data_IF_439230210878
#
_entry.id   IF_439230210878
#
_cell.length_a   1.000
_cell.length_b   1.000
_cell.length_c   1.000
_cell.angle_alpha   90.00
_cell.angle_beta   90.00
_cell.angle_gamma   90.00
#
_symmetry.space_group_name_H-M   'P 1'
#
loop_
_entity.id
_entity.type
_entity.pdbx_description
1 polymer ?
#
# COMPACT_ATOMS: atom_id res chain seq x y z
N UNK A 1 -14.39 18.87 9.76
CA UNK A 1 -12.90 18.22 9.56
C UNK A 1 -11.85 18.11 10.74
N UNK A 2 -11.86 17.10 11.75
CA UNK A 2 -10.86 17.75 12.72
C UNK A 2 -9.64 18.77 12.21
N UNK A 3 -8.87 19.40 12.48
CA UNK A 3 -6.96 20.01 12.23
C UNK A 3 -6.24 18.81 12.55
N UNK A 4 -5.39 18.45 11.30
CA UNK A 4 -4.84 17.54 11.09
C UNK A 4 -3.61 18.40 11.92
N UNK A 5 -2.69 17.43 12.47
CA UNK A 5 -1.64 17.51 13.01
C UNK A 5 -0.30 17.75 11.56
N UNK A 6 0.33 18.94 11.56
CA UNK A 6 1.15 19.31 10.52
C UNK A 6 1.90 18.36 9.60
N UNK A 7 2.44 18.66 8.65
CA UNK A 7 3.16 17.40 8.03
C UNK A 7 4.23 17.61 8.46
N UNK A 8 4.93 18.53 8.70
CA UNK A 8 6.48 18.89 9.04
C UNK A 8 6.50 18.02 10.79
N UNK A 9 5.64 18.35 11.52
CA UNK A 9 5.90 17.36 12.74
C UNK A 9 5.66 15.81 12.80
N UNK A 10 4.79 15.39 11.53
CA UNK A 10 4.63 14.17 11.49
C UNK A 10 5.73 13.37 10.74
N UNK A 11 6.43 14.63 9.92
CA UNK A 11 7.78 13.83 9.49
C UNK A 11 8.81 13.64 10.36
N UNK A 12 9.07 14.88 11.03
CA UNK A 12 10.15 15.31 12.26
C UNK A 12 9.73 13.55 13.06
N UNK A 13 8.96 12.82 13.89
CA UNK A 13 8.73 11.97 14.59
C UNK A 13 8.60 10.68 13.74
N UNK A 14 8.31 10.57 12.62
CA UNK A 14 8.60 9.25 11.33
C UNK A 14 10.25 9.09 11.45
N UNK A 15 11.29 10.52 11.21
CA UNK A 15 12.22 10.35 10.85
C UNK A 15 12.88 9.68 12.09
N UNK A 16 13.29 8.45 11.91
CA UNK A 16 14.32 7.61 12.82
C UNK A 16 15.57 7.54 12.10
N UNK A 17 16.85 8.28 12.28
CA UNK A 17 18.35 7.72 12.05
C UNK A 17 18.65 6.62 11.95
N UNK A 18 19.44 6.05 10.88
CA UNK A 18 20.00 5.14 10.50
C UNK A 18 21.63 5.13 11.17
N UNK A 19 22.55 4.03 11.36
CA UNK A 19 24.20 4.38 11.74
C UNK A 19 24.88 4.79 10.02
N UNK A 20 25.66 5.84 10.95
CA UNK A 20 26.12 6.15 9.14
C UNK A 20 25.31 7.23 8.75
N UNK A 21 24.25 7.33 8.97
CA UNK A 21 23.55 8.54 8.25
C UNK A 21 24.17 9.97 8.20
N UNK A 22 24.47 10.87 7.14
CA UNK A 22 24.80 11.85 6.76
C UNK A 22 23.45 13.12 7.37
N UNK A 23 23.90 14.05 8.38
CA UNK A 23 23.23 15.24 8.70
C UNK A 23 22.56 15.42 7.35
N UNK A 24 23.15 15.32 6.56
CA UNK A 24 22.25 16.12 4.77
C UNK A 24 21.24 15.00 4.09
N UNK A 25 21.95 14.12 4.52
CA UNK A 25 20.71 12.46 4.26
C UNK A 25 19.61 12.61 5.12
N UNK A 26 19.60 13.08 6.55
CA UNK A 26 18.84 12.96 7.33
C UNK A 26 17.49 14.31 7.14
N UNK A 27 18.16 14.98 6.78
CA UNK A 27 17.40 16.07 6.56
C UNK A 27 17.04 16.50 5.18
N UNK A 28 16.92 15.85 3.76
CA UNK A 28 16.62 15.23 2.95
C UNK A 28 15.27 14.35 3.11
N UNK A 29 15.77 13.13 3.82
CA UNK A 29 14.86 12.34 4.26
C UNK A 29 13.46 13.17 4.79
N UNK A 30 14.06 13.65 5.84
CA UNK A 30 12.86 14.04 6.65
C UNK A 30 11.74 14.90 6.00
N UNK A 31 12.32 16.25 4.67
CA UNK A 31 12.04 16.54 3.83
C UNK A 31 10.91 15.84 2.95
N UNK A 32 11.33 14.84 2.55
CA UNK A 32 10.66 13.94 1.88
C UNK A 32 9.22 12.99 2.52
N UNK A 33 9.55 13.00 3.33
CA UNK A 33 8.84 11.94 4.24
C UNK A 33 7.79 13.24 4.58
N UNK A 34 7.49 14.18 4.65
CA UNK A 34 6.86 15.82 4.75
C UNK A 34 5.94 15.82 3.83
N UNK A 35 6.62 15.42 2.22
CA UNK A 35 5.98 15.85 1.29
C UNK A 35 4.92 14.44 1.11
N UNK A 36 5.67 13.24 1.03
CA UNK A 36 4.89 12.16 0.72
C UNK A 36 3.43 11.92 2.23
N UNK A 37 3.48 12.91 3.08
CA UNK A 37 2.58 12.29 3.83
C UNK A 37 1.19 13.50 3.50
N UNK A 38 1.63 14.79 2.74
CA UNK A 38 0.98 16.01 2.04
C UNK A 38 -0.21 15.14 0.88
N UNK A 39 1.44 14.23 0.12
CA UNK A 39 0.55 13.73 -0.94
C UNK A 39 -0.44 12.36 -0.45
N UNK A 40 -0.51 11.32 0.61
CA UNK A 40 -0.98 10.59 0.89
C UNK A 40 -2.46 11.27 1.31
N UNK A 41 -2.36 12.60 2.26
CA UNK A 41 -3.83 13.13 1.93
C UNK A 41 -4.70 13.87 1.02
N UNK A 42 -3.96 14.16 0.30
CA UNK A 42 -4.53 14.55 -1.39
C UNK A 42 -4.90 13.50 -2.04
N UNK A 43 -4.47 12.39 -2.04
CA UNK A 43 -4.94 11.19 -2.45
C UNK A 43 -5.90 10.87 -1.73
N UNK A 44 -5.95 10.43 -0.42
CA UNK A 44 -7.58 10.45 -0.06
C UNK A 44 -8.87 11.82 -0.16
N UNK A 45 -8.53 12.98 -0.45
CA UNK A 45 -9.35 13.67 -0.42
C UNK A 45 -10.15 13.13 -1.62
N UNK A 46 -9.07 13.42 -2.94
CA UNK A 46 -9.67 12.30 -4.27
C UNK A 46 -10.18 11.25 -3.91
N UNK A 47 -10.21 10.07 -3.41
CA UNK A 47 -10.70 8.91 -3.20
C UNK A 47 -12.12 9.18 -2.52
N UNK A 48 -12.28 10.14 -1.75
CA UNK A 48 -13.40 10.50 -0.84
C UNK A 48 -14.02 11.10 -1.99
N UNK A 49 -13.69 12.22 -2.91
CA UNK A 49 -14.37 12.88 -3.89
C UNK A 49 -15.01 11.66 -5.15
N UNK A 50 -14.33 10.91 -5.22
CA UNK A 50 -14.72 9.64 -6.17
C UNK A 50 -15.85 9.07 -5.61
N UNK A 51 -15.79 8.51 -4.22
CA UNK A 51 -17.07 7.70 -3.56
C UNK A 51 -18.02 8.95 -3.51
N UNK A 52 -17.88 9.84 -3.36
CA UNK A 52 -19.22 10.82 -3.36
C UNK A 52 -19.44 10.97 -4.59
N UNK A 53 -19.04 10.86 -5.98
CA UNK A 53 -19.78 11.03 -7.30
C UNK A 53 -21.10 10.02 -7.15
N UNK A 54 -22.30 10.38 -7.91
CA UNK A 54 -23.47 10.38 -8.02
C UNK A 54 -23.23 9.01 -8.95
N UNK A 55 -24.30 8.26 -9.28
CA UNK A 55 -24.11 6.82 -9.79
C UNK A 55 -23.59 7.79 -11.54
N UNK A 56 -22.75 6.82 -12.15
CA UNK A 56 -22.82 7.31 -13.55
C UNK A 56 -23.88 6.94 -14.73
N UNK A 57 -23.76 7.03 -15.63
CA UNK A 57 -24.35 6.65 -16.52
C UNK A 57 -25.16 5.49 -16.77
N UNK A 58 -25.80 4.86 -17.15
CA UNK A 58 -26.64 3.71 -17.55
C UNK A 58 -25.20 2.78 -18.41
N UNK A 59 -24.82 1.35 -17.87
CA UNK A 59 -24.42 0.70 -18.60
C UNK A 59 -24.45 0.17 -19.62
N UNK A 60 -24.14 0.32 -21.00
CA UNK A 60 -24.63 -0.47 -21.92
C UNK A 60 -25.14 -1.94 -21.97
N UNK A 61 -25.97 -2.54 -22.91
CA UNK A 61 -26.28 -3.77 -22.58
C UNK A 61 -24.94 -5.14 -23.06
N UNK A 62 -23.72 -5.15 -22.60
CA UNK A 62 -22.55 -5.72 -22.79
C UNK A 62 -22.77 -7.30 -22.70
N UNK A 63 -22.83 -8.15 -23.71
CA UNK A 63 -22.62 -9.53 -24.27
C UNK A 63 -21.28 -10.01 -23.90
N UNK A 64 -21.31 -10.99 -23.38
CA UNK A 64 -20.11 -11.73 -22.77
C UNK A 64 -19.98 -13.13 -23.26
N UNK A 65 -18.88 -14.13 -23.83
CA UNK A 65 -18.42 -15.85 -23.75
C UNK A 65 -17.87 -16.28 -22.67
N UNK A 66 -18.90 -17.12 -22.04
CA UNK A 66 -18.15 -17.90 -20.70
C UNK A 66 -17.51 -18.55 -21.40
N UNK A 67 -16.86 -19.86 -20.32
CA UNK A 67 -15.76 -20.53 -20.56
C UNK A 67 -16.60 -21.60 -21.93
N UNK A 68 -18.07 -21.90 -21.42
CA UNK A 68 -18.64 -22.67 -22.28
C UNK A 68 -18.88 -22.43 -23.84
N UNK A 69 -18.56 -21.10 -24.13
CA UNK A 69 -19.15 -20.63 -25.01
C UNK A 69 -20.44 -20.51 -25.30
N UNK A 70 -21.30 -19.84 -24.13
CA UNK A 70 -22.32 -19.16 -23.97
C UNK A 70 -22.56 -17.87 -23.80
N UNK A 71 -23.24 -16.99 -24.77
CA UNK A 71 -23.62 -15.88 -23.92
C UNK A 71 -24.21 -15.45 -22.93
N UNK A 72 -23.42 -15.05 -22.01
CA UNK A 72 -24.05 -14.36 -20.84
C UNK A 72 -24.09 -12.78 -20.50
N UNK A 73 -24.87 -11.84 -19.84
CA UNK A 73 -24.69 -10.92 -19.68
C UNK A 73 -24.03 -9.58 -18.73
N UNK A 74 -23.75 -9.00 -18.56
CA UNK A 74 -22.97 -8.20 -17.55
C UNK A 74 -23.20 -8.93 -16.07
N UNK A 75 -24.61 -8.70 -16.33
CA UNK A 75 -25.18 -9.12 -14.90
C UNK A 75 -24.93 -10.33 -13.93
N UNK A 76 -24.99 -11.47 -14.85
CA UNK A 76 -24.63 -12.66 -14.89
C UNK A 76 -23.45 -13.12 -14.69
N UNK A 77 -22.27 -12.29 -14.64
CA UNK A 77 -21.11 -12.37 -14.23
C UNK A 77 -20.80 -12.05 -13.18
N UNK A 78 -21.69 -11.61 -12.17
CA UNK A 78 -21.70 -11.63 -10.61
C UNK A 78 -22.04 -12.52 -9.78
N UNK A 79 -22.91 -13.38 -10.15
CA UNK A 79 -23.92 -13.93 -8.99
C UNK A 79 -24.97 -13.72 -9.02
N UNK A 80 -25.94 -14.09 -8.49
CA UNK A 80 -27.53 -13.54 -7.75
C UNK A 80 -26.38 -12.57 -6.96
N UNK A 81 -26.86 -11.27 -6.66
CA UNK A 81 -26.74 -10.47 -5.40
C UNK A 81 -27.67 -10.51 -3.94
N UNK A 82 -26.82 -11.71 -3.10
CA UNK A 82 -27.43 -11.76 -2.18
C UNK A 82 -26.07 -10.82 -1.31
N UNK A 83 -25.36 -10.05 -1.38
CA UNK A 83 -24.75 -8.85 -0.79
C UNK A 83 -25.87 -7.93 0.26
N UNK A 84 -26.27 -8.83 0.78
CA UNK A 84 -26.84 -8.22 2.11
C UNK A 84 -25.40 -8.07 2.81
N UNK A 85 -24.65 -6.90 3.26
CA UNK A 85 -23.69 -7.13 3.57
C UNK A 85 -22.97 -7.91 5.34
N UNK A 86 -23.12 -9.30 4.92
CA UNK A 86 -23.05 -10.06 5.90
C UNK A 86 -22.72 -11.57 5.34
N UNK A 87 -21.38 -11.22 4.58
CA UNK A 87 -20.90 -12.56 4.54
C UNK A 87 -19.85 -12.96 5.63
N UNK A 88 -19.55 -13.44 6.54
CA UNK A 88 -18.63 -13.64 7.38
C UNK A 88 -16.99 -14.12 6.66
N UNK A 89 -16.17 -13.06 6.87
CA UNK A 89 -14.98 -13.31 6.09
C UNK A 89 -14.23 -14.45 6.82
N UNK A 90 -14.52 -15.81 5.91
CA UNK A 90 -14.03 -16.85 6.35
C UNK A 90 -12.00 -16.77 6.54
N UNK A 91 -11.81 -16.62 7.58
CA UNK A 91 -10.56 -16.20 8.22
C UNK A 91 -9.53 -17.18 7.58
N UNK A 92 -9.09 -17.07 6.72
CA UNK A 92 -7.77 -17.56 5.97
C UNK A 92 -6.92 -18.08 7.42
N UNK A 93 -6.07 -19.38 7.66
CA UNK A 93 -5.78 -19.18 9.03
C UNK A 93 -4.62 -18.20 8.06
N UNK A 94 -3.84 -17.53 8.68
CA UNK A 94 -2.43 -16.32 8.75
C UNK A 94 -2.01 -17.43 8.60
N UNK A 95 -0.60 -18.25 7.58
CA UNK A 95 0.35 -18.73 7.63
C UNK A 95 1.20 -18.18 8.61
N UNK A 96 1.94 -18.47 9.96
CA UNK A 96 2.53 -18.61 10.62
C UNK A 96 3.68 -18.74 9.79
N UNK A 97 4.89 -17.47 10.06
CA UNK A 97 6.21 -17.51 9.04
C UNK A 97 7.11 -17.35 10.21
N UNK A 98 6.51 -17.46 11.80
CA UNK A 98 6.99 -17.46 13.20
C UNK A 98 7.85 -19.06 13.45
N UNK A 99 8.45 -19.64 13.01
CA UNK A 99 9.40 -20.98 13.29
C UNK A 99 10.81 -21.10 12.21
N UNK A 100 11.43 -20.23 11.43
CA UNK A 100 13.18 -20.29 10.72
C UNK A 100 13.49 -19.26 11.51
N UNK A 101 14.34 -18.97 12.85
CA UNK A 101 15.41 -18.65 13.72
C UNK A 101 16.39 -18.93 12.39
N UNK A 102 16.86 -17.99 10.95
CA UNK A 102 17.88 -18.18 10.50
C UNK A 102 18.77 -17.11 11.39
N UNK A 103 19.87 -17.79 12.41
CA UNK A 103 20.71 -17.32 12.85
C UNK A 103 21.67 -16.38 11.83
N UNK A 104 21.37 -14.76 11.87
CA UNK A 104 22.36 -13.97 10.90
C UNK A 104 24.09 -14.73 11.54
N UNK A 105 24.95 -14.88 10.77
CA UNK A 105 26.36 -15.57 10.70
C UNK A 105 26.68 -13.61 10.42
N UNK A 106 27.39 -13.64 11.53
CA UNK A 106 28.17 -12.48 10.94
C UNK A 106 29.44 -12.58 9.83
N UNK A 107 29.05 -11.98 8.55
CA UNK A 107 30.46 -11.85 7.70
C UNK A 107 31.52 -11.05 8.10
N UNK A 108 32.30 -12.10 8.43
CA UNK A 108 33.55 -11.73 8.56
C UNK A 108 34.87 -10.47 7.15
N UNK A 109 34.00 -9.30 7.67
CA UNK A 109 34.71 -8.30 6.67
C UNK A 109 36.22 -8.52 6.76
N UNK A 110 36.90 -9.52 5.82
CA UNK A 110 38.02 -8.99 5.22
C UNK A 110 38.41 -7.74 4.83
N UNK A 111 39.40 -6.67 5.43
CA UNK A 111 39.91 -6.16 4.82
C UNK A 111 40.67 -6.39 3.55
N UNK A 112 39.81 -5.96 2.42
CA UNK A 112 40.84 -6.04 0.92
C UNK A 112 42.03 -5.20 1.20
N UNK A 113 43.05 -6.03 0.95
CA UNK A 113 44.30 -5.64 1.09
C UNK A 113 44.47 -4.35 0.23
N UNK A 114 45.29 -2.95 0.41
CA UNK A 114 45.77 -2.31 -0.40
C UNK A 114 46.59 -2.81 -1.28
N UNK A 115 46.42 -3.10 -2.90
CA UNK A 115 47.79 -3.22 -3.61
C UNK A 115 48.56 -2.13 -3.33
N UNK A 116 49.83 -2.31 -2.88
CA UNK A 116 51.22 -1.68 -2.82
C UNK A 116 51.74 -1.19 -4.09
N UNK A 117 51.75 -0.04 -5.00
CA UNK A 117 53.10 0.68 -5.94
C UNK A 117 54.04 -0.37 -5.44
#
# INVERSE_FOLDING_TARGET
MPELVPAHELAAKASKPYPNDSDDYRKARTALIEDEIELRRQIQRVAAKRRALPLGGEARDYRFLNEDGKEVGLADLFGSASGTGADPVEEHPRHDPGRARHRLVPESNTPRSAEAA
#
